data_IF_920182556659
#
_entry.id   IF_920182556659
#
_cell.length_a   1.000
_cell.length_b   1.000
_cell.length_c   1.000
_cell.angle_alpha   90.00
_cell.angle_beta   90.00
_cell.angle_gamma   90.00
#
_symmetry.space_group_name_H-M   'P 1'
#
loop_
_entity.id
_entity.type
_entity.pdbx_description
1 polymer ?
#
# COMPACT_ATOMS: atom_id res chain seq x y z
N UNK A 1 -5.58 -5.14 -23.07
CA UNK A 1 -4.21 -5.75 -23.28
C UNK A 1 -3.42 -4.60 -24.84
N UNK A 2 -4.41 -4.56 -25.78
CA UNK A 2 -3.67 -3.94 -26.90
C UNK A 2 -3.30 -2.19 -26.44
N UNK A 3 -4.28 -1.05 -25.97
CA UNK A 3 -4.03 -0.34 -25.09
C UNK A 3 -2.88 -0.27 -24.49
N UNK A 4 -3.11 -1.28 -23.28
CA UNK A 4 -1.64 -1.28 -22.35
C UNK A 4 -0.35 -1.17 -23.16
N UNK A 5 0.08 -2.20 -23.81
CA UNK A 5 0.91 -2.20 -25.02
C UNK A 5 1.24 -1.36 -25.64
N UNK A 6 0.50 -0.35 -26.12
CA UNK A 6 1.08 0.55 -26.79
C UNK A 6 1.38 1.94 -25.93
N UNK A 7 0.51 2.13 -25.00
CA UNK A 7 1.12 3.02 -23.64
C UNK A 7 2.42 2.73 -23.57
N UNK A 8 2.65 1.59 -23.42
CA UNK A 8 3.93 0.97 -22.33
C UNK A 8 5.68 1.45 -23.58
N UNK A 9 4.37 1.04 -24.89
CA UNK A 9 5.77 1.48 -26.07
C UNK A 9 6.21 3.26 -25.81
N UNK A 10 4.95 3.70 -25.98
CA UNK A 10 5.35 5.01 -25.68
C UNK A 10 6.13 5.97 -24.76
N UNK A 11 5.42 5.04 -23.70
CA UNK A 11 6.56 5.45 -22.56
C UNK A 11 7.97 5.07 -22.54
N UNK A 12 7.77 4.18 -23.00
CA UNK A 12 9.05 4.05 -23.25
C UNK A 12 10.65 4.58 -24.30
N UNK A 13 9.61 4.79 -25.71
CA UNK A 13 9.70 6.09 -26.68
C UNK A 13 9.94 7.35 -26.28
N UNK A 14 9.29 7.79 -25.01
CA UNK A 14 8.90 9.33 -24.70
C UNK A 14 10.50 10.03 -24.22
N UNK A 15 11.56 9.50 -24.32
CA UNK A 15 13.13 9.79 -23.92
C UNK A 15 12.73 10.60 -22.36
N UNK A 16 12.06 10.35 -21.73
CA UNK A 16 11.42 10.95 -19.97
C UNK A 16 11.38 9.76 -19.38
N UNK A 17 12.93 9.64 -18.87
CA UNK A 17 13.68 8.86 -17.80
C UNK A 17 12.32 8.65 -16.95
N UNK A 18 12.39 9.40 -15.68
CA UNK A 18 11.19 9.17 -14.54
C UNK A 18 10.11 8.91 -15.33
N UNK A 19 9.23 8.85 -16.73
CA UNK A 19 7.83 8.05 -17.45
C UNK A 19 8.62 6.58 -17.43
N UNK A 20 9.76 6.30 -18.27
CA UNK A 20 10.46 4.96 -18.59
C UNK A 20 10.60 4.23 -17.22
N UNK A 21 11.41 4.94 -16.12
CA UNK A 21 11.52 4.46 -14.95
C UNK A 21 9.71 3.50 -13.97
N UNK A 22 9.05 4.41 -14.74
CA UNK A 22 7.49 4.30 -13.35
C UNK A 22 6.60 3.27 -14.84
N UNK A 23 6.97 3.36 -16.08
CA UNK A 23 6.81 2.39 -16.87
C UNK A 23 6.88 0.66 -16.75
N UNK A 24 8.67 0.58 -16.37
CA UNK A 24 8.81 -0.79 -16.03
C UNK A 24 8.68 -0.94 -14.64
N UNK A 25 8.37 -0.13 -13.61
CA UNK A 25 8.06 -0.26 -12.45
C UNK A 25 6.50 -1.04 -12.22
N UNK A 26 5.12 -0.31 -13.46
CA UNK A 26 4.39 -0.63 -13.69
C UNK A 26 4.00 -1.78 -13.85
N UNK A 27 5.02 -1.99 -15.03
CA UNK A 27 4.81 -3.54 -15.70
C UNK A 27 5.34 -4.54 -14.81
N UNK A 28 6.43 -4.69 -13.84
CA UNK A 28 6.43 -5.32 -13.13
C UNK A 28 4.89 -5.95 -12.00
N UNK A 29 4.37 -4.46 -11.67
CA UNK A 29 3.11 -5.43 -10.67
C UNK A 29 1.92 -5.08 -11.60
N UNK A 30 1.92 -5.25 -13.08
CA UNK A 30 0.82 -5.34 -13.73
C UNK A 30 0.03 -6.56 -13.40
N UNK A 31 0.42 -7.44 -13.49
CA UNK A 31 -0.92 -8.68 -12.73
C UNK A 31 -1.42 -8.28 -11.62
N UNK A 32 -0.53 -8.05 -10.93
CA UNK A 32 -1.15 -7.57 -9.72
C UNK A 32 -2.37 -6.84 -9.77
N UNK A 33 -1.69 -5.70 -10.15
CA UNK A 33 -3.21 -4.61 -10.24
C UNK A 33 -4.46 -4.97 -10.89
N UNK A 34 -4.28 -6.10 -11.99
CA UNK A 34 -4.88 -6.28 -12.77
C UNK A 34 -6.29 -7.01 -11.91
N UNK A 35 -5.57 -8.23 -10.87
CA UNK A 35 -6.13 -8.89 -10.01
C UNK A 35 -6.77 -8.15 -9.08
N UNK A 36 -5.97 -7.08 -8.61
CA UNK A 36 -6.86 -5.64 -7.35
C UNK A 36 -8.07 -5.23 -8.13
N UNK A 37 -8.04 -4.86 -9.58
CA UNK A 37 -9.65 -4.25 -10.07
C UNK A 37 -10.55 -5.23 -10.69
N UNK A 38 -9.32 -6.77 -10.24
CA UNK A 38 -10.88 -7.66 -10.99
C UNK A 38 -11.41 -8.35 -9.51
N UNK A 39 -11.06 -8.52 -8.44
CA UNK A 39 -11.00 -8.92 -7.31
C UNK A 39 -11.30 -7.17 -6.55
N UNK A 40 -12.61 -7.21 -5.81
CA UNK A 40 -12.98 -5.93 -4.87
C UNK A 40 -12.68 -6.57 -3.43
N UNK A 41 -11.20 -6.37 -3.63
CA UNK A 41 -10.55 -6.44 -2.17
C UNK A 41 -10.43 -5.16 -1.49
N UNK A 42 -11.07 -4.84 -0.78
CA UNK A 42 -10.83 -3.24 -0.35
C UNK A 42 -9.96 -3.23 0.83
N UNK A 43 -8.99 -2.52 0.20
CA UNK A 43 -8.00 -2.26 1.39
C UNK A 43 -8.19 -1.37 2.72
N UNK A 44 -8.96 -0.67 2.74
CA UNK A 44 -9.17 0.59 3.12
C UNK A 44 -9.03 0.35 4.65
N UNK A 45 -10.09 -0.83 4.79
CA UNK A 45 -10.42 -1.16 6.43
C UNK A 45 -8.59 -1.55 7.09
N UNK A 46 -7.69 -1.80 6.05
CA UNK A 46 -6.67 -2.51 6.49
C UNK A 46 -5.46 -1.10 6.74
N UNK A 47 -5.72 -0.16 5.75
CA UNK A 47 -5.50 1.26 5.66
C UNK A 47 -5.68 2.04 7.04
N UNK A 48 -6.90 2.05 7.04
CA UNK A 48 -7.70 2.78 8.49
C UNK A 48 -7.31 2.28 9.43
N UNK A 49 -6.63 1.06 9.70
CA UNK A 49 -6.23 0.31 10.82
C UNK A 49 -4.68 0.72 11.00
N UNK A 50 -3.82 0.89 9.85
CA UNK A 50 -2.45 1.29 10.12
C UNK A 50 -2.31 2.68 9.65
N UNK A 51 -3.29 3.67 9.72
CA UNK A 51 -3.43 4.82 9.71
C UNK A 51 -3.26 5.01 11.64
N UNK A 52 -4.19 4.57 11.65
CA UNK A 52 -4.63 4.27 13.89
C UNK A 52 -3.03 3.82 14.57
N UNK A 53 -2.70 3.04 13.73
CA UNK A 53 -1.49 2.55 14.43
C UNK A 53 -0.46 3.58 14.40
N UNK A 54 -0.20 4.39 13.03
CA UNK A 54 1.11 5.52 12.84
C UNK A 54 0.73 6.57 13.47
N UNK A 55 -0.78 6.79 14.22
CA UNK A 55 -1.12 7.55 15.03
C UNK A 55 -0.53 7.46 16.61
N UNK A 56 -0.70 6.06 17.00
CA UNK A 56 -0.16 5.61 18.18
C UNK A 56 1.70 5.38 18.45
N UNK A 57 1.99 5.41 16.95
CA UNK A 57 3.09 5.49 17.09
C UNK A 57 3.97 6.89 17.36
N UNK A 58 3.33 7.88 16.60
CA UNK A 58 3.71 9.26 16.45
C UNK A 58 3.37 9.66 18.58
N UNK A 59 2.45 9.58 19.54
CA UNK A 59 1.99 9.51 20.32
C UNK A 59 3.43 9.00 21.19
N UNK A 60 3.51 7.99 21.13
CA UNK A 60 4.88 6.81 21.23
C UNK A 60 5.96 7.16 21.43
N UNK A 61 6.60 8.40 21.23
CA UNK A 61 7.60 9.16 21.30
C UNK A 61 8.33 9.20 22.29
N UNK A 62 9.30 7.93 22.44
CA UNK A 62 10.31 8.43 24.20
C UNK A 62 9.84 6.79 24.84
N UNK A 63 8.90 6.01 24.20
CA UNK A 63 8.90 4.56 24.51
C UNK A 63 9.96 3.64 24.46
N UNK A 64 10.45 3.50 25.51
CA UNK A 64 11.91 2.35 25.51
C UNK A 64 11.53 1.15 25.69
N UNK A 65 9.97 0.69 25.51
CA UNK A 65 9.54 -0.70 25.72
C UNK A 65 8.51 -0.85 24.29
N UNK A 66 8.83 -1.84 23.23
CA UNK A 66 8.19 -2.28 22.40
C UNK A 66 7.09 -2.81 22.41
N UNK A 67 7.39 -3.77 23.57
CA UNK A 67 5.97 -4.85 24.12
C UNK A 67 4.87 -4.03 24.63
N UNK A 68 5.21 -2.88 25.55
CA UNK A 68 4.29 -1.88 25.71
C UNK A 68 3.15 -1.36 24.80
N UNK A 69 4.07 -0.33 23.49
CA UNK A 69 3.63 -0.24 22.45
C UNK A 69 2.39 -1.18 21.58
N UNK A 70 3.31 -2.34 21.46
CA UNK A 70 2.43 -3.29 20.90
C UNK A 70 0.84 -3.41 21.84
N UNK A 71 1.23 -3.75 23.18
CA UNK A 71 0.08 -3.42 23.78
C UNK A 71 -1.13 -1.97 23.78
N UNK A 72 -0.15 -1.17 23.86
CA UNK A 72 -1.39 -0.13 23.49
C UNK A 72 -1.86 0.01 21.77
N UNK A 73 -1.34 -0.92 20.79
CA UNK A 73 -2.17 -1.52 19.34
C UNK A 73 -3.50 -2.63 19.68
N UNK A 74 -3.37 -3.79 20.59
CA UNK A 74 -3.94 -4.49 20.78
C UNK A 74 -5.16 -4.04 21.63
N UNK A 75 -5.01 -2.99 22.76
CA UNK A 75 -6.05 -2.14 23.31
C UNK A 75 -7.01 -1.24 22.49
N UNK A 76 -6.05 -0.59 21.36
CA UNK A 76 -7.28 0.08 20.23
C UNK A 76 -7.83 -0.98 19.24
N UNK A 77 -7.05 -2.04 19.72
CA UNK A 77 -8.43 -2.88 18.28
C UNK A 77 -8.57 -4.10 18.98
N UNK A 78 -9.44 -4.26 20.17
CA UNK A 78 -9.51 -5.39 20.80
C UNK A 78 -10.21 -7.02 20.08
N UNK A 79 -10.54 -6.58 18.97
CA UNK A 79 -11.78 -7.88 18.15
C UNK A 79 -12.83 -7.33 18.29
N UNK A 80 -13.75 -7.92 17.66
CA UNK A 80 -15.12 -8.24 17.76
C UNK A 80 -15.12 -9.49 18.74
N UNK A 81 -15.35 -8.81 20.41
CA UNK A 81 -16.28 -9.74 20.73
C UNK A 81 -17.27 -10.55 20.64
N UNK A 82 -16.89 -11.76 19.93
CA UNK A 82 -18.17 -12.55 19.05
C UNK A 82 -19.01 -13.06 19.84
#
# INVERSE_FOLDING_TARGET
WRRWRTWLRHAQESDLAPLQRFARNLQRYARGILASARFHMHTSLLEGVNNRIKVIKRMAYGFRDVDYFFLKIKAAFPGKMR
#
